data_IF_271132462756
#
_entry.id   IF_271132462756
#
_cell.length_a   1.000
_cell.length_b   1.000
_cell.length_c   1.000
_cell.angle_alpha   90.00
_cell.angle_beta   90.00
_cell.angle_gamma   90.00
#
_symmetry.space_group_name_H-M   'P 1'
#
loop_
_entity.id
_entity.type
_entity.pdbx_description
1 polymer ?
#
# COMPACT_ATOMS: atom_id res chain seq x y z
N UNK A 1 -42.68 -50.11 79.00
CA UNK A 1 -42.56 -49.33 80.36
C UNK A 1 -42.01 -47.85 80.07
N UNK A 2 -42.08 -46.90 80.50
CA UNK A 2 -41.44 -45.94 80.40
C UNK A 2 -41.20 -45.23 79.46
N UNK A 3 -41.98 -43.81 78.98
CA UNK A 3 -42.14 -42.79 79.44
C UNK A 3 -40.82 -41.40 78.61
N UNK A 4 -41.77 -40.49 77.97
CA UNK A 4 -41.13 -39.11 77.72
C UNK A 4 -40.08 -38.82 77.67
N UNK A 5 -39.54 -37.77 77.35
CA UNK A 5 -39.86 -36.30 76.04
C UNK A 5 -38.62 -36.01 75.28
N UNK A 6 -38.69 -34.99 74.81
CA UNK A 6 -38.60 -33.08 74.43
C UNK A 6 -37.56 -32.85 73.87
N UNK A 7 -37.45 -32.18 73.19
CA UNK A 7 -36.99 -31.50 71.75
C UNK A 7 -35.89 -30.48 72.12
N UNK A 8 -35.08 -30.24 71.05
CA UNK A 8 -33.96 -28.84 71.10
C UNK A 8 -33.28 -28.73 69.73
N UNK A 9 -33.64 -27.76 68.51
CA UNK A 9 -33.34 -27.24 67.66
C UNK A 9 -31.88 -26.67 68.33
N UNK A 10 -30.96 -27.12 67.38
CA UNK A 10 -29.78 -26.24 67.26
C UNK A 10 -29.52 -26.41 65.99
N UNK A 11 -29.14 -25.22 65.30
CA UNK A 11 -29.18 -24.36 64.02
C UNK A 11 -27.32 -24.48 63.75
N UNK A 12 -26.83 -25.06 62.96
CA UNK A 12 -25.42 -24.82 62.66
C UNK A 12 -25.13 -24.72 61.16
N UNK A 13 -25.08 -23.16 60.77
CA UNK A 13 -24.99 -23.19 59.51
C UNK A 13 -23.45 -23.48 59.53
N UNK A 14 -23.03 -24.58 57.73
CA UNK A 14 -22.05 -24.29 57.59
C UNK A 14 -21.17 -23.50 56.69
N UNK A 15 -20.19 -22.67 57.30
CA UNK A 15 -19.43 -22.23 56.64
C UNK A 15 -19.35 -22.57 55.08
N UNK A 16 -19.01 -22.26 54.06
CA UNK A 16 -18.86 -22.46 52.66
C UNK A 16 -17.43 -21.68 52.77
N UNK A 17 -16.33 -22.33 52.63
CA UNK A 17 -15.04 -21.65 52.06
C UNK A 17 -15.02 -21.21 50.40
N UNK A 18 -15.41 -20.04 50.33
CA UNK A 18 -15.28 -19.64 49.26
C UNK A 18 -13.84 -19.14 48.33
N UNK A 19 -13.81 -20.74 47.69
CA UNK A 19 -12.42 -20.41 46.95
C UNK A 19 -12.96 -20.31 45.21
N UNK A 20 -13.16 -18.64 45.11
CA UNK A 20 -13.75 -18.28 43.78
C UNK A 20 -12.18 -17.77 42.89
N UNK A 21 -12.05 -19.17 42.10
CA UNK A 21 -11.09 -19.55 41.20
C UNK A 21 -11.73 -18.74 40.17
N UNK A 22 -10.84 -17.59 40.22
CA UNK A 22 -11.17 -16.25 39.11
C UNK A 22 -9.96 -16.65 37.95
N UNK A 23 -10.70 -17.35 36.93
CA UNK A 23 -9.87 -17.75 35.64
C UNK A 23 -9.70 -16.20 34.78
N UNK A 24 -8.31 -14.73 35.05
CA UNK A 24 -8.97 -13.96 34.73
C UNK A 24 -8.15 -14.49 32.92
N UNK A 25 -9.34 -14.50 32.30
CA UNK A 25 -9.15 -14.64 30.94
C UNK A 25 -8.66 -13.05 30.27
N UNK A 26 -7.22 -13.04 30.79
CA UNK A 26 -6.63 -11.94 30.09
C UNK A 26 -7.00 -12.14 28.41
N UNK A 27 -7.41 -11.32 27.61
CA UNK A 27 -7.56 -10.42 26.44
C UNK A 27 -6.24 -10.25 26.21
N UNK A 28 -5.36 -11.63 25.29
CA UNK A 28 -4.41 -11.08 24.97
C UNK A 28 -4.93 -9.91 23.72
N UNK A 29 -5.06 -8.71 23.84
CA UNK A 29 -5.11 -7.38 22.73
C UNK A 29 -4.09 -7.95 21.94
N UNK A 30 -4.02 -8.38 20.55
CA UNK A 30 -3.42 -8.79 19.67
C UNK A 30 -2.69 -7.23 18.84
N UNK A 31 -2.11 -6.83 19.95
CA UNK A 31 -1.43 -5.66 18.68
C UNK A 31 -1.57 -5.91 17.74
N UNK A 32 -2.05 -5.22 16.44
CA UNK A 32 -1.84 -5.68 15.32
C UNK A 32 -0.50 -5.40 14.95
N UNK A 33 -0.36 -6.72 14.63
CA UNK A 33 1.50 -6.74 13.85
C UNK A 33 1.13 -6.40 12.47
N UNK A 34 2.07 -5.18 12.46
CA UNK A 34 1.90 -4.44 11.15
C UNK A 34 3.11 -5.71 9.95
N UNK A 35 1.62 -5.98 9.20
CA UNK A 35 1.90 -6.72 8.32
C UNK A 35 3.17 -5.99 7.19
N UNK A 36 4.03 -7.10 7.08
CA UNK A 36 4.88 -5.98 6.18
C UNK A 36 4.40 -6.17 4.82
N UNK A 37 4.41 -4.93 4.47
CA UNK A 37 3.58 -5.26 2.96
C UNK A 37 4.64 -5.00 2.01
N UNK A 38 4.68 -6.71 1.29
CA UNK A 38 5.82 -6.30 0.39
C UNK A 38 5.77 -5.97 -0.87
N UNK A 39 4.48 -5.14 -0.77
CA UNK A 39 4.69 -4.09 -2.04
C UNK A 39 4.63 -2.55 -1.16
N UNK A 40 5.54 -1.96 -1.73
CA UNK A 40 5.36 -0.47 -0.82
C UNK A 40 5.57 0.43 -1.72
N UNK A 41 4.92 1.26 -2.79
CA UNK A 41 5.32 2.17 -3.51
C UNK A 41 6.05 3.66 -2.61
N UNK A 42 6.87 4.05 -3.83
CA UNK A 42 7.62 5.21 -3.16
C UNK A 42 6.34 6.57 -3.55
N UNK A 43 5.68 6.94 -2.45
CA UNK A 43 5.42 8.25 -2.63
C UNK A 43 5.57 9.42 -3.15
N UNK A 44 4.93 10.05 -4.29
CA UNK A 44 5.71 10.95 -5.08
C UNK A 44 6.01 12.37 -3.80
N UNK A 45 6.80 13.12 -3.56
CA UNK A 45 7.07 14.22 -3.27
C UNK A 45 5.76 15.39 -3.62
N UNK A 46 5.50 16.28 -2.71
CA UNK A 46 4.36 17.39 -2.69
C UNK A 46 4.58 18.37 -4.14
N UNK A 47 5.79 18.78 -4.74
CA UNK A 47 5.89 19.36 -6.08
C UNK A 47 5.47 18.31 -7.28
N UNK A 48 5.32 17.05 -6.85
CA UNK A 48 4.90 15.70 -8.00
C UNK A 48 6.17 15.82 -8.93
N UNK A 49 7.52 15.68 -8.23
CA UNK A 49 8.73 15.79 -9.60
C UNK A 49 9.72 15.08 -8.31
N UNK A 50 10.71 14.48 -9.38
CA UNK A 50 11.42 13.59 -8.98
C UNK A 50 12.47 13.06 -9.47
N UNK A 51 14.08 13.48 -9.12
CA UNK A 51 14.98 12.24 -9.54
C UNK A 51 15.35 11.40 -8.77
N UNK A 52 15.44 10.26 -9.33
CA UNK A 52 15.18 8.97 -9.07
C UNK A 52 16.86 8.29 -9.99
N UNK A 53 16.94 7.05 -9.54
CA UNK A 53 17.96 5.54 -10.18
C UNK A 53 17.01 4.36 -10.10
N UNK A 54 16.76 3.57 -11.34
CA UNK A 54 16.39 2.38 -12.18
C UNK A 54 17.26 1.45 -11.82
N UNK A 55 17.21 0.65 -11.10
CA UNK A 55 18.31 -0.28 -11.21
C UNK A 55 18.15 -1.88 -10.58
N UNK A 56 18.89 -2.49 -10.73
CA UNK A 56 19.03 -3.85 -10.45
C UNK A 56 18.10 -4.59 -8.87
N UNK A 57 18.13 -3.77 -7.78
CA UNK A 57 17.50 -3.90 -6.55
C UNK A 57 16.03 -3.73 -6.54
N UNK A 58 15.59 -3.07 -7.80
CA UNK A 58 13.92 -2.73 -8.06
C UNK A 58 13.71 -3.75 -8.17
N UNK A 59 12.05 -3.66 -8.66
CA UNK A 59 10.93 -4.59 -8.78
C UNK A 59 11.52 -5.64 -10.03
N UNK A 60 11.52 -6.47 -9.77
CA UNK A 60 12.18 -7.71 -11.26
C UNK A 60 10.87 -7.82 -12.06
N UNK A 61 10.91 -7.34 -13.25
CA UNK A 61 9.71 -7.28 -14.28
C UNK A 61 9.26 -8.75 -14.88
N UNK A 62 10.19 -9.73 -14.54
CA UNK A 62 10.08 -11.11 -15.25
C UNK A 62 10.83 -11.28 -16.40
N UNK A 63 10.81 -10.01 -17.00
CA UNK A 63 11.25 -9.79 -18.86
C UNK A 63 12.44 -9.06 -18.25
N UNK A 64 13.42 -9.77 -17.84
CA UNK A 64 15.37 -9.52 -17.50
C UNK A 64 14.94 -7.90 -17.42
N UNK A 65 14.11 -6.99 -17.18
CA UNK A 65 14.30 -5.66 -16.86
C UNK A 65 13.73 -5.34 -15.37
N UNK A 66 14.02 -3.98 -14.58
CA UNK A 66 13.69 -3.67 -13.02
C UNK A 66 12.38 -3.11 -13.33
N UNK A 67 11.76 -2.59 -12.37
CA UNK A 67 10.55 -1.58 -12.34
C UNK A 67 10.49 -0.82 -11.00
N UNK A 68 10.44 0.54 -11.17
CA UNK A 68 9.80 1.53 -9.97
C UNK A 68 8.37 2.20 -9.75
N UNK A 69 7.82 2.02 -8.84
CA UNK A 69 6.42 2.50 -8.24
C UNK A 69 6.64 3.47 -7.48
N UNK A 70 5.82 4.52 -7.85
CA UNK A 70 5.52 5.72 -7.40
C UNK A 70 3.94 5.80 -6.80
N UNK A 71 3.55 6.14 -5.85
CA UNK A 71 2.17 6.02 -5.50
C UNK A 71 1.53 7.75 -5.90
N UNK A 72 0.71 8.07 -6.16
CA UNK A 72 0.23 9.60 -6.70
C UNK A 72 -1.17 9.50 -6.23
N UNK A 73 -1.86 10.90 -5.81
CA UNK A 73 -3.22 10.33 -5.20
C UNK A 73 -3.92 11.64 -6.43
N UNK A 74 -5.08 11.27 -6.96
CA UNK A 74 -5.34 11.45 -8.34
C UNK A 74 -7.14 11.47 -8.00
N UNK A 75 -7.60 12.68 -8.73
CA UNK A 75 -9.16 12.71 -8.67
C UNK A 75 -9.69 12.84 -10.15
N UNK A 76 -10.84 12.13 -9.88
CA UNK A 76 -11.85 11.89 -11.11
C UNK A 76 -11.98 13.30 -11.78
N UNK A 77 -12.18 13.83 -13.31
CA UNK A 77 -11.92 14.71 -14.06
C UNK A 77 -10.41 14.95 -13.99
N UNK A 78 -8.94 14.85 -13.53
CA UNK A 78 -8.09 15.03 -13.42
C UNK A 78 -7.57 15.09 -14.92
N UNK A 79 -6.85 16.03 -15.73
CA UNK A 79 -6.42 15.57 -17.40
C UNK A 79 -4.64 15.68 -16.68
N UNK A 80 -4.07 14.49 -16.24
CA UNK A 80 -2.72 14.34 -16.41
C UNK A 80 -1.58 14.43 -17.83
N UNK A 81 -0.60 14.65 -17.64
CA UNK A 81 0.73 14.55 -17.96
C UNK A 81 1.87 14.35 -17.05
N UNK A 82 2.31 13.18 -17.54
CA UNK A 82 3.15 12.17 -16.70
C UNK A 82 4.69 12.52 -17.51
N UNK A 83 5.42 13.52 -16.95
CA UNK A 83 6.81 13.34 -18.22
C UNK A 83 8.37 12.60 -17.31
N UNK A 84 8.20 11.41 -18.37
CA UNK A 84 9.31 10.43 -17.59
C UNK A 84 10.64 10.60 -18.74
N UNK A 85 12.04 10.99 -18.06
CA UNK A 85 13.09 11.26 -19.12
C UNK A 85 14.58 10.87 -18.31
N UNK A 86 14.93 10.57 -19.28
CA UNK A 86 16.75 9.49 -18.96
C UNK A 86 17.71 10.00 -20.05
N UNK A 87 18.59 10.05 -19.93
CA UNK A 87 20.14 10.29 -20.53
C UNK A 87 20.36 8.74 -20.52
N UNK A 88 20.34 7.80 -19.60
CA UNK A 88 20.87 6.71 -19.71
C UNK A 88 19.96 5.11 -20.34
N UNK A 89 18.53 5.14 -20.73
CA UNK A 89 17.70 3.99 -20.56
C UNK A 89 16.50 4.90 -21.71
N UNK A 90 15.73 4.02 -22.74
CA UNK A 90 14.32 4.29 -23.07
C UNK A 90 13.78 4.12 -22.28
N UNK A 91 13.06 4.85 -21.81
CA UNK A 91 12.01 5.58 -21.11
C UNK A 91 10.61 4.19 -21.36
N UNK A 92 10.06 3.57 -20.24
CA UNK A 92 8.16 3.47 -20.68
C UNK A 92 7.55 4.09 -19.14
N UNK A 93 6.61 4.62 -18.76
CA UNK A 93 5.58 5.11 -18.12
C UNK A 93 4.43 4.40 -18.32
N UNK A 94 4.33 3.28 -17.32
CA UNK A 94 2.74 2.69 -16.87
C UNK A 94 2.26 4.13 -15.65
N UNK A 95 0.96 3.81 -16.04
CA UNK A 95 -0.01 4.28 -14.83
C UNK A 95 -1.25 3.60 -14.65
N UNK A 96 -1.01 2.95 -13.43
CA UNK A 96 -1.90 1.71 -12.76
C UNK A 96 -2.75 2.46 -11.27
N UNK A 97 -4.21 1.92 -11.96
CA UNK A 97 -5.73 2.04 -11.17
C UNK A 97 -4.80 1.15 -9.68
N UNK A 98 -5.67 1.38 -8.43
CA UNK A 98 -5.49 1.25 -7.65
C UNK A 98 -5.48 -0.52 -7.22
N UNK A 99 -5.99 -1.02 -7.99
CA UNK A 99 -6.26 -2.61 -8.23
C UNK A 99 -5.25 -2.92 -9.55
N UNK A 100 -4.16 -2.55 -9.68
CA UNK A 100 -3.23 -2.92 -10.53
C UNK A 100 -3.62 -2.90 -12.02
N UNK A 101 -4.82 -2.37 -12.73
CA UNK A 101 -4.92 -2.31 -14.00
C UNK A 101 -4.28 -1.01 -14.35
N UNK A 102 -3.63 -1.47 -15.46
CA UNK A 102 -3.32 -0.72 -16.45
C UNK A 102 -4.47 0.18 -17.17
N UNK A 103 -4.12 1.93 -16.56
CA UNK A 103 -4.83 3.00 -17.25
C UNK A 103 -4.38 3.67 -18.36
N UNK A 104 -3.06 3.63 -18.38
CA UNK A 104 -2.55 4.03 -19.55
C UNK A 104 -1.02 3.67 -19.74
N UNK A 105 -0.39 3.64 -20.54
CA UNK A 105 0.76 3.46 -20.68
C UNK A 105 1.85 4.03 -22.45
N UNK A 106 2.53 4.64 -22.41
CA UNK A 106 3.15 5.59 -23.70
C UNK A 106 5.11 5.05 -22.88
N UNK A 107 5.74 4.85 -23.87
CA UNK A 107 7.48 4.61 -24.16
C UNK A 107 8.01 5.33 -24.94
N UNK A 108 7.29 6.58 -25.91
CA UNK A 108 7.66 7.64 -26.61
C UNK A 108 7.06 8.77 -26.69
N UNK A 109 7.85 10.55 -27.20
CA UNK A 109 7.59 11.59 -26.81
C UNK A 109 7.93 12.31 -27.75
N UNK A 110 6.54 13.20 -28.46
CA UNK A 110 6.82 14.56 -29.28
C UNK A 110 7.62 14.83 -29.89
N UNK A 111 8.83 14.64 -28.99
CA UNK A 111 10.31 15.13 -29.70
C UNK A 111 11.15 14.49 -30.56
N UNK A 112 10.73 13.23 -30.75
CA UNK A 112 11.78 12.25 -31.15
C UNK A 112 12.67 11.72 -30.70
N UNK A 113 12.44 11.79 -28.98
CA UNK A 113 13.74 10.92 -27.83
C UNK A 113 12.91 9.81 -27.67
N UNK A 114 13.59 9.07 -26.67
CA UNK A 114 13.61 7.99 -25.99
C UNK A 114 12.42 8.06 -24.44
N UNK A 115 12.51 8.99 -24.76
CA UNK A 115 11.88 9.99 -23.32
C UNK A 115 10.07 10.14 -23.69
N UNK A 116 9.34 9.52 -22.32
CA UNK A 116 7.82 8.93 -22.50
C UNK A 116 7.20 10.33 -22.21
N UNK A 117 6.07 10.50 -22.55
CA UNK A 117 5.46 11.31 -22.43
C UNK A 117 3.87 11.04 -22.01
N UNK A 118 2.97 10.64 -20.91
CA UNK A 118 2.03 9.90 -21.16
C UNK A 118 0.90 11.09 -20.44
N UNK A 119 -0.37 11.55 -21.64
CA UNK A 119 -1.33 12.19 -21.20
C UNK A 119 -2.55 10.84 -21.01
N UNK A 120 -3.51 11.35 -19.49
CA UNK A 120 -4.46 10.70 -19.47
C UNK A 120 -5.92 11.43 -18.89
N UNK A 121 -7.15 11.18 -19.03
CA UNK A 121 -8.04 11.51 -18.59
C UNK A 121 -8.48 10.53 -16.88
N UNK A 122 -8.63 11.24 -15.69
CA UNK A 122 -8.81 10.08 -14.63
C UNK A 122 -10.46 9.90 -14.47
N UNK A 123 -10.78 8.79 -14.54
CA UNK A 123 -11.85 8.30 -14.27
C UNK A 123 -12.15 8.59 -12.36
N UNK A 124 -11.98 8.12 -11.46
CA UNK A 124 -12.06 7.14 -10.09
C UNK A 124 -11.24 8.21 -9.47
N UNK A 125 -11.80 8.67 -8.47
CA UNK A 125 -10.82 9.25 -7.59
C UNK A 125 -9.95 8.58 -6.63
N UNK A 126 -8.57 8.54 -6.20
CA UNK A 126 -7.69 7.54 -5.72
C UNK A 126 -6.40 7.17 -5.99
N UNK A 127 -6.01 6.86 -5.35
CA UNK A 127 -4.32 6.11 -5.13
C UNK A 127 -3.89 5.46 -6.49
N UNK A 128 -3.41 6.26 -7.23
CA UNK A 128 -2.60 5.53 -8.99
C UNK A 128 -0.85 5.29 -8.44
N UNK A 129 -0.58 3.88 -9.11
CA UNK A 129 0.66 3.87 -8.75
C UNK A 129 1.32 4.69 -10.52
N UNK A 130 2.29 5.50 -10.69
CA UNK A 130 3.32 5.21 -11.70
C UNK A 130 4.37 4.41 -11.78
N UNK A 131 4.37 3.65 -12.71
CA UNK A 131 5.63 2.39 -13.22
C UNK A 131 6.60 3.25 -14.04
N UNK A 132 7.72 3.03 -13.23
CA UNK A 132 8.81 3.23 -14.37
C UNK A 132 9.97 2.46 -14.58
N UNK A 133 9.77 1.92 -16.24
CA UNK A 133 10.35 1.19 -16.64
C UNK A 133 11.06 1.62 -17.73
N UNK A 134 12.71 0.70 -18.06
CA UNK A 134 13.59 0.75 -19.02
C UNK A 134 12.63 -0.13 -19.99
N UNK A 135 12.81 0.16 -21.59
CA UNK A 135 12.68 -0.94 -22.61
C UNK A 135 13.54 -1.96 -22.79
N UNK A 136 13.52 -2.85 -22.43
CA UNK A 136 14.11 -4.15 -22.94
C UNK A 136 14.90 -4.30 -21.98
N UNK A 137 15.89 -4.88 -22.34
CA UNK A 137 16.23 -5.86 -20.64
C UNK A 137 17.82 -4.90 -20.48
N UNK A 138 17.63 -3.56 -19.56
CA UNK A 138 18.60 -2.92 -19.39
C UNK A 138 19.18 -2.88 -17.91
N UNK A 139 19.90 -2.63 -17.34
CA UNK A 139 20.16 -2.05 -15.78
C UNK A 139 19.35 -1.13 -15.52
N UNK A 140 19.20 -0.33 -15.94
CA UNK A 140 18.56 1.03 -15.57
C UNK A 140 19.75 2.18 -15.69
N UNK A 141 19.35 2.99 -14.74
CA UNK A 141 19.80 4.70 -14.74
C UNK A 141 19.49 6.01 -13.66
N UNK A 142 19.84 6.65 -14.19
CA UNK A 142 19.14 7.82 -13.82
C UNK A 142 17.96 8.41 -14.63
N UNK A 143 17.05 9.00 -14.00
CA UNK A 143 16.05 9.14 -14.33
C UNK A 143 15.31 10.50 -13.89
N UNK A 144 14.24 11.18 -14.69
CA UNK A 144 13.42 12.15 -13.89
C UNK A 144 11.68 12.08 -14.20
N UNK A 145 11.16 11.96 -13.05
CA UNK A 145 9.77 11.52 -13.24
C UNK A 145 8.86 13.07 -12.62
N UNK A 146 7.52 13.47 -13.69
CA UNK A 146 7.54 14.52 -13.32
C UNK A 146 5.69 14.47 -13.43
N UNK A 147 4.68 14.84 -12.60
CA UNK A 147 3.26 14.80 -13.31
C UNK A 147 2.69 16.05 -13.43
N UNK A 148 2.59 16.44 -13.73
CA UNK A 148 1.25 17.79 -14.27
C UNK A 148 0.03 17.77 -14.40
N UNK A 149 -0.90 18.31 -13.59
CA UNK A 149 -2.69 18.04 -13.59
C UNK A 149 -2.49 19.33 -14.62
N UNK A 150 -3.22 19.20 -15.63
CA UNK A 150 -3.38 20.02 -16.80
C UNK A 150 -4.84 20.86 -16.10
N UNK A 151 -4.97 22.14 -16.81
CA UNK A 151 -6.26 22.95 -16.18
C UNK A 151 -6.76 22.81 -17.61
N UNK A 152 -8.03 22.92 -17.07
CA UNK A 152 -9.00 23.55 -18.55
C UNK A 152 -8.48 24.79 -18.57
N UNK A 153 -8.35 25.65 -19.23
CA UNK A 153 -8.44 27.37 -20.17
C UNK A 153 -9.87 27.41 -20.08
#
# INVERSE_FOLDING_TARGET
>A
MMIKAFAARFSQALLVPATLLAVCLSTLTVRAQTQSRLYNPISLPANNEITDSLSDKDIPTGQGGFARDYAVTLNTGDNVAIDLTSENFDTIVTLLAKNGTTVAENDDGPDGSTNSLLFTRIKDNGTYIIRVRAFGETAGGEFKLKVTRLREI
#
